data_IF_767359105662
#
_entry.id   IF_767359105662
#
_cell.length_a   1.000
_cell.length_b   1.000
_cell.length_c   1.000
_cell.angle_alpha   90.00
_cell.angle_beta   90.00
_cell.angle_gamma   90.00
#
_symmetry.space_group_name_H-M   'P 1'
#
loop_
_entity.id
_entity.type
_entity.pdbx_description
1 polymer ?
#
# COMPACT_ATOMS: atom_id res chain seq x y z
N UNK A 1 -34.60 -13.49 20.35
CA UNK A 1 -33.30 -14.49 20.44
C UNK A 1 -32.68 -13.93 22.01
N UNK A 2 -32.01 -12.85 21.84
CA UNK A 2 -31.46 -12.04 22.84
C UNK A 2 -31.59 -12.37 24.11
N UNK A 3 -32.92 -12.53 24.27
CA UNK A 3 -33.18 -12.88 26.05
C UNK A 3 -32.89 -14.62 25.98
N UNK A 4 -32.95 -15.06 25.49
CA UNK A 4 -32.20 -16.71 25.69
C UNK A 4 -31.38 -16.81 25.65
N UNK A 5 -29.92 -16.12 24.96
CA UNK A 5 -28.68 -15.62 25.09
C UNK A 5 -28.24 -15.48 26.39
N UNK A 6 -28.89 -14.15 27.31
CA UNK A 6 -29.08 -13.56 28.35
C UNK A 6 -29.12 -14.74 29.30
N UNK A 7 -30.00 -15.11 29.46
CA UNK A 7 -31.29 -16.19 30.67
C UNK A 7 -29.82 -17.43 30.26
N UNK A 8 -29.04 -17.59 29.63
CA UNK A 8 -28.47 -19.10 29.25
C UNK A 8 -26.54 -18.66 30.02
N UNK A 9 -26.35 -17.32 29.79
CA UNK A 9 -25.24 -17.00 30.03
C UNK A 9 -25.27 -16.75 31.10
N UNK A 10 -26.19 -16.17 32.00
CA UNK A 10 -26.80 -16.31 33.52
C UNK A 10 -26.58 -17.60 34.32
N UNK A 11 -27.45 -18.01 33.42
CA UNK A 11 -27.46 -19.77 34.60
C UNK A 11 -25.70 -20.03 34.31
N UNK A 12 -25.30 -20.04 33.43
CA UNK A 12 -23.89 -20.54 33.26
C UNK A 12 -22.75 -19.72 34.14
N UNK A 13 -22.46 -18.69 34.42
CA UNK A 13 -21.76 -18.10 35.19
C UNK A 13 -22.37 -18.03 36.52
N UNK A 14 -23.49 -18.72 36.97
CA UNK A 14 -23.99 -19.48 38.40
C UNK A 14 -23.04 -20.36 38.89
N UNK A 15 -22.53 -21.14 38.43
CA UNK A 15 -21.97 -22.56 37.94
C UNK A 15 -20.19 -22.65 38.24
N UNK A 16 -19.91 -23.05 39.30
CA UNK A 16 -17.81 -23.31 39.29
C UNK A 16 -17.62 -23.05 38.07
N UNK A 17 -16.45 -22.98 37.32
CA UNK A 17 -16.12 -23.00 36.38
C UNK A 17 -15.10 -23.95 35.65
N UNK A 18 -15.71 -25.00 34.76
CA UNK A 18 -15.09 -26.65 34.26
C UNK A 18 -14.08 -26.05 33.40
N UNK A 19 -12.83 -26.95 33.03
CA UNK A 19 -11.93 -27.10 32.35
C UNK A 19 -12.86 -26.57 30.96
N UNK A 20 -13.85 -27.06 30.29
CA UNK A 20 -14.96 -26.37 29.57
C UNK A 20 -14.97 -24.99 28.91
N UNK A 21 -15.14 -24.56 30.09
CA UNK A 21 -15.37 -23.01 30.29
C UNK A 21 -13.99 -22.43 29.57
N UNK A 22 -12.86 -22.82 30.03
CA UNK A 22 -11.33 -22.32 29.50
C UNK A 22 -11.57 -22.65 28.37
N UNK A 23 -11.48 -23.77 28.02
CA UNK A 23 -11.69 -24.23 26.36
C UNK A 23 -12.69 -22.93 25.26
N UNK A 24 -13.86 -23.47 25.92
CA UNK A 24 -14.61 -22.14 25.01
C UNK A 24 -14.12 -21.51 25.02
N UNK A 25 -13.47 -20.75 26.22
CA UNK A 25 -13.63 -18.90 26.23
C UNK A 25 -12.39 -18.75 25.18
N UNK A 26 -11.06 -19.83 25.38
CA UNK A 26 -9.86 -19.81 24.54
C UNK A 26 -10.46 -20.08 22.79
N UNK A 27 -11.06 -21.32 22.32
CA UNK A 27 -11.61 -20.78 21.10
C UNK A 27 -12.41 -19.79 21.01
N UNK A 28 -13.03 -18.91 21.32
CA UNK A 28 -13.64 -18.08 21.00
C UNK A 28 -13.00 -16.64 20.72
N UNK A 29 -11.76 -16.54 21.79
CA UNK A 29 -10.35 -16.08 21.80
C UNK A 29 -9.73 -15.84 20.56
N UNK A 30 -9.25 -17.16 20.11
CA UNK A 30 -8.96 -17.26 18.97
C UNK A 30 -9.34 -16.85 17.59
N UNK A 31 -10.48 -17.28 17.25
CA UNK A 31 -11.42 -17.20 16.53
C UNK A 31 -11.66 -15.87 16.07
N UNK A 32 -11.95 -14.80 17.19
CA UNK A 32 -11.92 -13.21 16.99
C UNK A 32 -10.56 -12.28 16.42
N UNK A 33 -9.11 -13.50 17.52
CA UNK A 33 -8.03 -12.99 17.13
C UNK A 33 -7.54 -13.17 15.59
N UNK A 34 -8.50 -14.32 15.41
CA UNK A 34 -7.94 -14.46 13.78
C UNK A 34 -8.46 -14.28 12.66
N UNK A 35 -9.88 -13.36 13.21
CA UNK A 35 -10.50 -12.51 11.71
C UNK A 35 -10.25 -11.68 12.50
N UNK A 36 -9.52 -10.83 13.23
CA UNK A 36 -9.06 -9.90 13.08
C UNK A 36 -7.50 -9.43 12.54
N UNK A 37 -6.79 -10.50 12.42
CA UNK A 37 -5.71 -10.40 11.47
C UNK A 37 -6.13 -10.56 10.08
N UNK A 38 -7.21 -11.21 9.91
CA UNK A 38 -7.82 -11.62 8.17
C UNK A 38 -8.18 -10.24 8.01
N UNK A 39 -8.84 -9.19 8.84
CA UNK A 39 -9.26 -7.87 8.04
C UNK A 39 -8.24 -7.24 8.40
N UNK A 40 -6.98 -7.12 9.08
CA UNK A 40 -5.77 -7.05 8.83
C UNK A 40 -4.92 -6.55 7.31
N UNK A 41 -5.08 -7.90 7.37
CA UNK A 41 -4.46 -8.81 5.92
C UNK A 41 -5.10 -7.81 4.64
N UNK A 42 -6.62 -7.93 4.73
CA UNK A 42 -7.32 -8.12 3.62
C UNK A 42 -7.29 -6.39 3.35
N UNK A 43 -6.98 -5.57 4.67
CA UNK A 43 -6.80 -3.90 4.22
C UNK A 43 -5.39 -3.68 4.10
N UNK A 44 -4.35 -4.67 4.03
CA UNK A 44 -3.04 -4.42 3.77
C UNK A 44 -2.79 -4.40 2.01
N UNK A 45 -3.54 -5.88 2.14
CA UNK A 45 -3.35 -6.36 0.90
C UNK A 45 -4.82 -5.23 -0.13
N UNK A 46 -5.44 -4.50 0.14
CA UNK A 46 -6.14 -3.32 -0.73
C UNK A 46 -4.91 -2.53 -0.67
N UNK A 47 -4.59 -1.79 0.31
CA UNK A 47 -3.34 -0.60 0.19
C UNK A 47 -2.34 -0.53 -0.44
N UNK A 48 -1.94 -2.13 0.11
CA UNK A 48 -0.07 -1.88 -0.51
C UNK A 48 -0.23 -2.84 -1.73
N UNK A 49 -1.32 -3.65 -1.97
CA UNK A 49 -0.86 -5.02 -3.01
C UNK A 49 -0.39 -6.22 -2.14
N UNK A 50 -1.22 -7.57 -2.69
CA UNK A 50 -0.20 -8.61 -2.08
C UNK A 50 1.15 -8.54 -1.86
N UNK A 51 1.76 -9.14 -1.12
CA UNK A 51 3.38 -9.39 -0.77
C UNK A 51 3.87 -9.78 -2.33
N UNK A 52 3.22 -10.57 -2.74
CA UNK A 52 3.61 -11.07 -4.78
C UNK A 52 3.49 -10.15 -5.46
N UNK A 53 2.56 -9.10 -5.64
CA UNK A 53 2.41 -8.20 -6.53
C UNK A 53 3.73 -7.03 -6.97
N UNK A 54 4.65 -6.99 -6.30
CA UNK A 54 5.51 -6.12 -6.07
C UNK A 54 6.93 -6.44 -7.42
N UNK A 55 6.08 -7.80 -8.04
CA UNK A 55 7.00 -8.80 -9.06
C UNK A 55 6.45 -8.15 -10.71
N UNK A 56 7.24 -7.41 -11.32
CA UNK A 56 6.43 -6.73 -12.74
C UNK A 56 5.61 -7.79 -13.91
N UNK A 57 5.64 -8.98 -12.89
CA UNK A 57 5.45 -10.21 -14.98
C UNK A 57 3.78 -10.07 -14.55
N UNK A 58 3.11 -10.21 -13.62
CA UNK A 58 1.44 -11.37 -13.64
C UNK A 58 0.38 -9.92 -11.99
N UNK A 59 -0.06 -9.38 -13.09
CA UNK A 59 -0.80 -8.56 -12.59
C UNK A 59 -1.48 -7.39 -13.34
N UNK A 60 -1.17 -7.26 -14.91
CA UNK A 60 -2.01 -6.22 -15.44
C UNK A 60 -3.62 -5.47 -14.94
N UNK A 61 -4.18 -6.42 -14.55
CA UNK A 61 -5.66 -5.84 -14.23
C UNK A 61 -5.81 -5.35 -12.43
N UNK A 62 -5.08 -5.91 -11.76
CA UNK A 62 -5.45 -5.45 -10.13
C UNK A 62 -5.12 -4.48 -9.84
N UNK A 63 -3.27 -3.99 -10.07
CA UNK A 63 -2.67 -3.02 -10.06
C UNK A 63 -2.71 -1.46 -9.99
N UNK A 64 -4.16 -1.03 -10.23
CA UNK A 64 -4.23 0.50 -10.96
C UNK A 64 -4.66 1.16 -9.39
N UNK A 65 -5.21 0.38 -8.31
CA UNK A 65 -5.78 1.44 -7.32
C UNK A 65 -4.66 0.90 -5.81
N UNK A 66 -3.84 0.39 -5.80
CA UNK A 66 -2.98 0.21 -4.88
C UNK A 66 -1.50 1.51 -4.91
N UNK A 67 -1.36 1.88 -3.74
CA UNK A 67 -0.58 2.50 -3.65
C UNK A 67 0.89 2.18 -3.79
N UNK A 68 1.43 1.43 -4.52
CA UNK A 68 2.81 0.83 -4.79
C UNK A 68 2.76 1.32 -6.17
N UNK A 69 1.34 0.66 -6.95
CA UNK A 69 1.64 1.25 -8.43
C UNK A 69 1.18 2.70 -8.42
N UNK A 70 0.47 3.46 -7.88
CA UNK A 70 0.48 4.97 -8.11
C UNK A 70 1.96 5.54 -7.99
N UNK A 71 2.81 5.06 -6.74
CA UNK A 71 4.20 5.20 -6.41
C UNK A 71 5.06 5.09 -7.88
N UNK A 72 4.89 4.02 -8.29
CA UNK A 72 5.56 3.81 -9.38
C UNK A 72 4.93 4.14 -10.47
N UNK A 73 4.05 5.11 -10.84
CA UNK A 73 3.51 6.17 -12.34
C UNK A 73 4.38 7.34 -11.62
N UNK A 74 4.08 7.16 -10.38
CA UNK A 74 4.72 8.89 -10.00
C UNK A 74 6.11 8.78 -10.17
N UNK A 75 6.57 8.41 -9.75
CA UNK A 75 7.97 7.86 -10.51
C UNK A 75 8.73 7.98 -11.66
N UNK A 76 8.24 7.41 -12.59
CA UNK A 76 8.20 7.28 -14.21
C UNK A 76 7.48 8.81 -14.67
N UNK A 77 6.88 9.81 -13.87
CA UNK A 77 6.26 11.12 -14.48
C UNK A 77 7.54 11.83 -14.03
N UNK A 78 8.30 11.37 -12.43
CA UNK A 78 8.91 12.59 -11.89
C UNK A 78 10.25 12.40 -13.05
N UNK A 79 10.78 11.20 -13.23
CA UNK A 79 11.48 11.06 -14.71
C UNK A 79 11.28 11.49 -15.82
N UNK A 80 10.50 11.76 -16.46
CA UNK A 80 9.87 11.96 -17.95
C UNK A 80 9.99 13.64 -17.59
N UNK A 81 9.88 14.67 -16.24
CA UNK A 81 9.92 15.54 -15.98
C UNK A 81 11.12 15.82 -16.14
N UNK A 82 12.07 15.17 -15.30
CA UNK A 82 13.50 15.65 -15.32
C UNK A 82 14.13 15.41 -16.74
N UNK A 83 14.01 14.58 -17.76
CA UNK A 83 14.24 14.19 -18.98
C UNK A 83 14.00 15.84 -19.80
N UNK A 84 12.32 16.14 -19.76
CA UNK A 84 11.89 17.34 -20.26
C UNK A 84 12.52 18.36 -20.20
N UNK A 85 13.16 18.57 -18.66
CA UNK A 85 13.95 19.87 -18.00
C UNK A 85 15.19 19.82 -18.80
N UNK A 86 15.78 18.72 -18.81
CA UNK A 86 17.29 18.55 -19.50
C UNK A 86 16.83 19.17 -21.11
N UNK A 87 15.95 18.31 -22.15
CA UNK A 87 15.72 18.94 -23.08
C UNK A 87 15.97 20.31 -23.04
N UNK A 88 14.61 21.10 -22.70
CA UNK A 88 14.54 22.39 -22.28
C UNK A 88 15.89 23.14 -21.88
N UNK A 89 16.79 22.75 -21.46
CA UNK A 89 18.17 23.14 -20.73
C UNK A 89 18.81 23.22 -22.00
N UNK A 90 18.73 21.91 -22.54
CA UNK A 90 19.72 21.81 -23.86
C UNK A 90 19.21 23.21 -24.76
N UNK A 91 18.01 22.92 -25.11
CA UNK A 91 17.74 23.87 -26.31
C UNK A 91 17.37 25.63 -26.29
N UNK A 92 17.62 25.62 -24.89
CA UNK A 92 17.75 27.16 -24.24
C UNK A 92 19.19 27.25 -24.73
N UNK A 93 20.64 26.54 -23.85
CA UNK A 93 21.61 26.80 -24.54
C UNK A 93 22.45 26.83 -25.75
N UNK A 94 21.53 26.06 -26.49
CA UNK A 94 21.49 25.76 -28.02
C UNK A 94 21.32 27.31 -28.59
N UNK A 95 19.93 27.87 -28.13
CA UNK A 95 19.35 29.30 -28.43
C UNK A 95 20.72 30.80 -28.23
N UNK A 96 21.34 30.53 -26.53
CA UNK A 96 21.75 31.45 -26.11
C UNK A 96 23.44 31.12 -26.21
N UNK A 97 24.05 29.68 -26.44
CA UNK A 97 25.67 29.62 -26.71
C UNK A 97 25.85 29.85 -28.03
N UNK A 98 24.76 30.66 -29.44
CA UNK A 98 25.05 30.96 -30.27
C UNK A 98 25.91 32.34 -30.41
N UNK A 99 25.79 32.98 -29.56
CA UNK A 99 26.51 34.44 -29.18
C UNK A 99 28.03 33.76 -29.13
N UNK A 100 28.81 33.77 -30.15
CA UNK A 100 30.36 33.85 -30.20
C UNK A 100 31.00 35.42 -29.68
N UNK A 101 31.49 35.54 -28.98
CA UNK A 101 32.56 37.20 -29.33
C UNK A 101 33.13 36.27 -30.30
N UNK A 102 32.89 37.13 -31.26
CA UNK A 102 33.85 36.92 -32.29
C UNK A 102 35.83 37.20 -32.05
N UNK A 103 36.71 36.46 -32.38
CA UNK A 103 38.02 36.30 -32.33
C UNK A 103 38.77 37.58 -33.14
N UNK A 104 38.84 38.23 -32.16
CA UNK A 104 39.45 39.83 -32.76
C UNK A 104 40.91 38.94 -32.74
N UNK A 105 41.53 38.20 -34.08
CA UNK A 105 42.77 38.29 -34.07
C UNK A 105 42.99 38.85 -35.66
N UNK A 106 43.41 40.53 -35.63
CA UNK A 106 44.70 40.82 -36.51
C UNK A 106 45.01 42.24 -36.12
N UNK A 107 46.55 42.35 -36.03
CA UNK A 107 47.25 43.18 -36.09
C UNK A 107 47.72 43.95 -35.27
#
# INVERSE_FOLDING_TARGET
MQYFVARRKFQQARKPYDVRDVIEQYSQGHLNMMVRIKELQRRLDHSLGKPGLFLPEKGVDKGYYTMGARLIRLEDKVTQIDQKLHDILDALQNQFGTQSPASSSSK
#
